data_IF_241081777039
#
_entry.id   IF_241081777039
#
_cell.length_a   1.000
_cell.length_b   1.000
_cell.length_c   1.000
_cell.angle_alpha   90.00
_cell.angle_beta   90.00
_cell.angle_gamma   90.00
#
_symmetry.space_group_name_H-M   'P 1'
#
loop_
_entity.id
_entity.type
_entity.pdbx_description
1 polymer ?
#
# COMPACT_ATOMS: atom_id res chain seq x y z
N UNK A 1 6.65 35.01 -6.69
CA UNK A 1 6.98 34.08 -5.24
C UNK A 1 5.66 33.47 -4.54
N UNK A 2 5.86 31.96 -4.11
CA UNK A 2 4.45 31.18 -3.58
C UNK A 2 4.59 31.70 -2.83
N UNK A 3 3.55 31.70 -1.59
CA UNK A 3 3.46 32.02 -0.58
C UNK A 3 3.67 31.10 0.50
N UNK A 4 4.89 30.97 1.33
CA UNK A 4 5.37 29.53 1.84
C UNK A 4 4.10 28.49 2.86
N UNK A 5 2.60 28.97 2.64
CA UNK A 5 1.43 28.25 2.86
C UNK A 5 1.03 27.61 1.80
N UNK A 6 1.58 28.22 0.80
CA UNK A 6 0.51 27.34 -0.75
C UNK A 6 1.73 26.23 -0.92
N UNK A 7 3.20 26.63 -0.45
CA UNK A 7 4.29 25.38 -0.97
C UNK A 7 3.76 24.38 -0.22
N UNK A 8 3.52 24.49 0.81
CA UNK A 8 3.08 23.16 1.81
C UNK A 8 1.68 22.34 1.38
N UNK A 9 0.90 23.32 0.93
CA UNK A 9 -0.38 22.83 0.70
C UNK A 9 0.14 22.11 -0.28
N UNK A 10 0.52 22.44 -1.83
CA UNK A 10 1.01 21.55 -2.88
C UNK A 10 1.66 20.14 -2.58
N UNK A 11 2.63 20.27 -1.11
CA UNK A 11 3.37 19.48 -1.01
C UNK A 11 2.45 18.33 -0.64
N UNK A 12 1.68 18.82 0.41
CA UNK A 12 0.73 17.76 1.33
C UNK A 12 -0.21 16.85 -0.02
N UNK A 13 -1.00 17.75 -1.04
CA UNK A 13 -1.52 17.55 -1.99
C UNK A 13 -0.86 16.25 -3.02
N UNK A 14 0.46 16.79 -3.01
CA UNK A 14 1.22 15.89 -3.94
C UNK A 14 1.38 14.03 -2.84
N UNK A 15 1.72 14.47 -1.57
CA UNK A 15 1.79 13.34 -0.91
C UNK A 15 0.44 12.62 -1.18
N UNK A 16 -1.04 13.45 -1.02
CA UNK A 16 -2.40 12.67 -1.12
C UNK A 16 -2.32 11.58 -2.07
N UNK A 17 -1.94 12.63 -3.23
CA UNK A 17 -1.89 12.00 -4.64
C UNK A 17 -1.25 10.27 -4.70
N UNK A 18 -0.37 10.71 -4.05
CA UNK A 18 1.27 9.36 -3.98
C UNK A 18 0.18 8.26 -3.09
N UNK A 19 -0.61 8.26 -2.03
CA UNK A 19 -0.81 7.11 -1.24
C UNK A 19 -2.54 6.96 -2.15
N UNK A 20 -2.96 7.34 -3.55
CA UNK A 20 -4.00 7.27 -4.02
C UNK A 20 -3.98 5.11 -4.21
N UNK A 21 -5.45 4.63 -3.77
CA UNK A 21 -5.46 3.09 -3.30
C UNK A 21 -5.35 2.27 -4.33
N UNK A 22 -5.52 2.73 -5.98
CA UNK A 22 -5.73 2.07 -6.78
C UNK A 22 -5.28 3.20 -7.97
N UNK A 23 -4.79 2.52 -9.57
CA UNK A 23 -4.77 3.11 -10.76
C UNK A 23 -5.87 3.99 -10.69
N UNK A 24 -7.24 3.39 -11.11
CA UNK A 24 -8.48 4.75 -11.18
C UNK A 24 -8.49 5.64 -10.16
N UNK A 25 -8.20 5.52 -9.15
CA UNK A 25 -8.41 6.60 -7.90
C UNK A 25 -7.28 7.41 -8.41
N UNK A 26 -5.96 7.17 -8.84
CA UNK A 26 -4.91 7.81 -8.92
C UNK A 26 -4.90 9.28 -10.49
N UNK A 27 -5.85 8.24 -11.32
CA UNK A 27 -6.10 8.53 -12.27
C UNK A 27 -7.03 9.81 -12.10
N UNK A 28 -8.56 9.86 -11.51
CA UNK A 28 -9.13 10.86 -11.24
C UNK A 28 -8.42 11.77 -9.88
N UNK A 29 -7.56 11.61 -9.23
CA UNK A 29 -7.46 12.45 -8.35
C UNK A 29 -6.55 13.39 -9.19
N UNK A 30 -5.52 13.18 -9.93
CA UNK A 30 -4.27 13.60 -10.67
C UNK A 30 -5.19 14.71 -11.36
N UNK A 31 -6.15 14.59 -12.20
CA UNK A 31 -7.02 15.38 -12.79
C UNK A 31 -7.72 16.52 -12.01
N UNK A 32 -8.13 16.00 -10.95
CA UNK A 32 -8.72 16.88 -9.89
C UNK A 32 -7.47 17.36 -9.77
N UNK A 33 -6.00 17.25 -9.16
CA UNK A 33 -4.75 18.01 -9.12
C UNK A 33 -4.35 18.92 -10.13
N UNK A 34 -4.65 18.61 -11.40
CA UNK A 34 -4.03 19.49 -12.12
C UNK A 34 -5.48 21.05 -12.45
N UNK A 35 -6.56 20.28 -11.88
CA UNK A 35 -7.73 21.52 -11.94
C UNK A 35 -7.17 22.13 -11.00
N UNK A 36 -6.66 21.86 -9.58
CA UNK A 36 -6.87 22.69 -8.37
C UNK A 36 -5.70 23.48 -8.86
N UNK A 37 -4.75 23.21 -8.88
CA UNK A 37 -3.14 23.67 -9.20
C UNK A 37 -2.91 24.40 -10.34
N UNK A 38 -3.46 24.09 -11.62
CA UNK A 38 -3.42 24.96 -13.02
C UNK A 38 -2.91 26.71 -12.80
N UNK A 39 -4.00 27.09 -12.18
CA UNK A 39 -4.05 28.49 -12.14
C UNK A 39 -2.62 28.96 -10.84
N UNK A 40 -2.29 28.56 -9.68
CA UNK A 40 -2.00 28.86 -8.95
C UNK A 40 -0.40 28.72 -9.23
N UNK A 41 0.18 27.38 -10.03
CA UNK A 41 1.76 26.98 -10.13
C UNK A 41 0.98 26.10 -11.83
N UNK A 42 1.12 26.67 -12.31
CA UNK A 42 1.04 26.41 -13.93
C UNK A 42 2.41 25.69 -14.77
N UNK A 43 3.64 26.30 -13.98
CA UNK A 43 4.82 25.65 -14.59
C UNK A 43 4.91 24.44 -13.77
N UNK A 44 4.89 23.90 -12.47
CA UNK A 44 4.54 22.83 -11.44
C UNK A 44 3.78 21.69 -12.44
N UNK A 45 2.54 22.14 -12.89
CA UNK A 45 1.20 21.34 -13.86
C UNK A 45 2.40 21.12 -15.16
N UNK A 46 2.45 21.95 -15.46
CA UNK A 46 3.28 21.49 -16.96
C UNK A 46 4.27 20.22 -16.69
N UNK A 47 5.21 20.91 -15.50
CA UNK A 47 6.23 19.75 -15.37
C UNK A 47 5.59 18.16 -15.34
N UNK A 48 4.55 18.23 -14.22
CA UNK A 48 3.90 17.45 -13.53
C UNK A 48 3.49 16.15 -14.72
N UNK A 49 2.66 16.88 -15.87
CA UNK A 49 1.85 16.22 -16.82
C UNK A 49 3.04 15.90 -17.36
N UNK A 50 4.52 16.92 -18.36
CA UNK A 50 5.44 16.22 -18.94
C UNK A 50 6.55 15.26 -18.47
N UNK A 51 7.04 15.70 -17.19
CA UNK A 51 8.14 14.70 -17.08
C UNK A 51 8.22 13.30 -15.50
N UNK A 52 6.98 13.02 -15.06
CA UNK A 52 7.04 12.08 -14.03
C UNK A 52 7.09 10.63 -14.34
N UNK A 53 6.74 10.43 -15.74
CA UNK A 53 6.93 9.54 -16.30
C UNK A 53 8.12 9.04 -17.47
N UNK A 54 8.37 10.00 -17.97
CA UNK A 54 9.20 10.25 -18.78
C UNK A 54 10.96 9.51 -18.39
N UNK A 55 11.18 10.22 -17.66
CA UNK A 55 12.73 10.12 -16.55
C UNK A 55 12.62 8.86 -16.37
N UNK A 56 11.87 8.55 -15.66
CA UNK A 56 12.02 6.55 -15.22
C UNK A 56 11.57 5.92 -15.96
N UNK A 57 10.97 6.14 -17.30
CA UNK A 57 11.20 5.12 -18.22
C UNK A 57 12.23 5.24 -19.03
N UNK A 58 12.84 6.26 -19.49
CA UNK A 58 13.57 6.44 -20.23
C UNK A 58 15.05 6.05 -19.62
N UNK A 59 15.23 6.15 -18.55
CA UNK A 59 16.10 5.49 -17.34
C UNK A 59 16.25 3.84 -17.71
N UNK A 60 14.65 3.21 -17.33
CA UNK A 60 14.47 2.27 -17.13
C UNK A 60 14.90 1.50 -18.95
N UNK A 61 14.41 2.07 -20.09
CA UNK A 61 14.46 1.85 -21.23
C UNK A 61 16.30 2.00 -21.74
N UNK A 62 16.50 2.84 -21.22
CA UNK A 62 17.93 2.76 -21.55
C UNK A 62 19.02 1.69 -20.45
N UNK A 63 18.71 1.20 -19.92
CA UNK A 63 19.04 0.00 -18.78
C UNK A 63 18.79 -1.30 -19.47
N UNK A 64 17.24 -1.10 -19.89
CA UNK A 64 16.98 -2.59 -21.17
C UNK A 64 17.86 -2.49 -22.26
N UNK A 65 17.73 -1.30 -23.25
CA UNK A 65 18.57 -1.35 -24.37
C UNK A 65 20.15 -1.45 -24.10
N UNK A 66 21.01 -1.30 -23.23
CA UNK A 66 22.44 -1.36 -22.80
C UNK A 66 22.80 -2.52 -22.29
N UNK A 67 22.10 -2.99 -21.28
CA UNK A 67 22.56 -4.28 -20.10
C UNK A 67 21.53 -5.84 -21.12
N UNK A 68 20.47 -5.55 -21.70
CA UNK A 68 20.07 -6.76 -21.85
C UNK A 68 19.45 -7.07 -23.23
N UNK A 69 19.19 -6.23 -24.51
CA UNK A 69 19.09 -6.28 -25.82
C UNK A 69 20.44 -5.95 -26.49
N UNK A 70 21.52 -5.27 -25.58
CA UNK A 70 22.61 -4.95 -26.93
C UNK A 70 21.74 -3.69 -27.74
N UNK A 71 20.91 -3.17 -27.69
CA UNK A 71 20.14 -2.21 -28.88
C UNK A 71 19.71 -2.97 -29.74
N UNK A 72 19.49 -4.11 -30.22
CA UNK A 72 18.94 -5.24 -30.82
C UNK A 72 17.49 -5.10 -30.81
N UNK A 73 17.00 -5.40 -31.75
CA UNK A 73 15.30 -5.96 -31.65
C UNK A 73 15.01 -7.08 -31.89
N UNK A 74 14.14 -7.41 -30.55
CA UNK A 74 14.06 -8.50 -30.21
C UNK A 74 12.69 -8.86 -30.65
N UNK A 75 12.06 -10.67 -31.41
CA UNK A 75 11.15 -10.64 -31.12
C UNK A 75 10.19 -10.85 -29.96
N UNK A 76 9.14 -10.41 -30.67
CA UNK A 76 8.03 -10.50 -29.24
C UNK A 76 8.49 -11.53 -27.87
N UNK A 77 8.37 -12.80 -28.38
CA UNK A 77 8.50 -13.80 -27.05
C UNK A 77 9.68 -13.54 -26.55
N UNK A 78 10.87 -13.29 -27.13
CA UNK A 78 12.14 -13.43 -26.53
C UNK A 78 12.18 -12.04 -25.65
N UNK A 79 11.35 -10.99 -26.45
CA UNK A 79 11.64 -9.92 -25.70
C UNK A 79 10.87 -9.86 -23.82
N UNK A 80 9.85 -10.71 -24.38
CA UNK A 80 9.11 -11.29 -23.10
C UNK A 80 9.46 -11.66 -21.69
N UNK A 81 10.44 -12.49 -22.07
CA UNK A 81 11.21 -13.43 -21.33
C UNK A 81 11.99 -12.99 -20.75
N UNK A 82 13.08 -12.11 -21.22
CA UNK A 82 14.07 -10.97 -20.93
C UNK A 82 13.69 -10.02 -20.15
N UNK A 83 12.65 -9.19 -20.43
CA UNK A 83 11.54 -8.67 -19.74
C UNK A 83 11.67 -8.69 -17.99
N UNK A 84 10.88 -10.35 -18.22
CA UNK A 84 10.90 -10.96 -16.89
C UNK A 84 12.07 -11.41 -16.21
N UNK A 85 12.91 -11.79 -16.76
CA UNK A 85 14.88 -11.95 -16.15
C UNK A 85 15.20 -10.59 -15.41
N UNK A 86 15.14 -9.37 -16.48
CA UNK A 86 15.12 -8.43 -16.08
C UNK A 86 14.58 -7.54 -14.82
N UNK A 87 13.13 -7.96 -14.82
CA UNK A 87 12.49 -7.42 -13.28
C UNK A 87 12.69 -8.45 -12.32
N UNK A 88 13.09 -9.69 -12.84
CA UNK A 88 13.20 -10.90 -11.18
C UNK A 88 14.80 -10.54 -10.92
N UNK A 89 15.80 -10.11 -11.89
CA UNK A 89 16.92 -9.53 -11.54
C UNK A 89 17.17 -8.72 -11.01
N UNK A 90 16.45 -7.83 -11.35
CA UNK A 90 16.42 -6.24 -10.36
C UNK A 90 15.57 -6.66 -8.84
N UNK A 91 14.30 -7.05 -8.67
CA UNK A 91 13.85 -7.51 -7.84
C UNK A 91 14.47 -8.39 -6.56
N UNK A 92 15.87 -9.38 -7.37
CA UNK A 92 16.93 -10.10 -6.92
C UNK A 92 17.78 -9.38 -6.60
N UNK A 93 18.21 -8.39 -7.31
CA UNK A 93 20.05 -7.79 -7.21
C UNK A 93 20.17 -6.42 -6.71
N UNK A 94 19.32 -6.27 -5.79
CA UNK A 94 19.24 -5.42 -4.98
C UNK A 94 20.54 -5.14 -3.58
N UNK A 95 22.11 -5.76 -4.10
CA UNK A 95 22.28 -6.12 -3.15
C UNK A 95 24.10 -5.07 -2.76
N UNK A 96 23.57 -4.06 -3.72
CA UNK A 96 24.17 -2.51 -2.98
C UNK A 96 23.66 -1.96 -1.98
N UNK A 97 23.44 -2.63 -0.97
CA UNK A 97 22.45 -2.26 0.56
C UNK A 97 21.69 -1.93 0.71
N UNK A 98 21.77 -3.34 1.64
CA UNK A 98 20.39 -3.22 2.90
C UNK A 98 18.85 -3.53 2.16
N UNK A 99 18.40 -4.73 1.49
CA UNK A 99 17.04 -4.97 1.39
C UNK A 99 16.73 -6.12 0.71
N UNK A 100 17.70 -7.47 1.64
CA UNK A 100 17.17 -9.10 0.93
C UNK A 100 15.45 -8.65 1.35
N UNK A 101 15.18 -9.08 -0.04
CA UNK A 101 13.81 -9.69 -0.43
C UNK A 101 13.10 -10.51 0.12
N UNK A 102 12.76 -10.41 1.27
CA UNK A 102 12.61 -11.24 2.66
C UNK A 102 11.25 -11.55 2.35
N UNK A 103 11.16 -13.38 1.28
CA UNK A 103 10.48 -13.57 1.16
C UNK A 103 9.25 -14.66 2.06
N UNK A 104 10.11 -14.86 3.08
CA UNK A 104 9.01 -14.66 4.37
C UNK A 104 8.52 -13.83 5.23
N UNK A 105 7.66 -13.22 4.97
CA UNK A 105 7.34 -12.08 6.02
C UNK A 105 7.11 -12.55 7.51
N UNK A 106 8.52 -11.75 8.21
CA UNK A 106 8.18 -12.13 9.62
C UNK A 106 7.52 -10.53 10.23
N UNK A 107 6.59 -11.00 11.09
CA UNK A 107 5.12 -10.21 11.45
C UNK A 107 6.08 -9.76 12.88
N UNK A 108 6.73 -8.64 12.82
CA UNK A 108 7.34 -7.72 14.13
C UNK A 108 6.14 -8.67 15.29
N UNK A 109 6.54 -8.18 16.52
CA UNK A 109 5.65 -8.31 17.91
C UNK A 109 4.89 -7.08 17.93
N UNK A 110 5.42 -6.00 17.27
CA UNK A 110 4.96 -4.69 17.50
C UNK A 110 3.51 -4.40 16.88
N UNK A 111 3.73 -5.28 15.38
CA UNK A 111 2.70 -5.20 14.44
C UNK A 111 1.40 -6.31 15.31
N UNK A 112 1.93 -7.65 15.43
CA UNK A 112 0.81 -8.19 16.40
C UNK A 112 0.21 -7.59 17.14
N UNK A 113 0.55 -6.58 18.37
CA UNK A 113 0.44 -6.11 19.36
C UNK A 113 -0.59 -5.12 18.66
N UNK A 114 -0.20 -4.21 17.74
CA UNK A 114 -0.93 -3.42 17.28
C UNK A 114 -2.46 -4.00 16.10
N UNK A 115 -2.31 -5.04 15.47
CA UNK A 115 -3.12 -5.74 15.12
C UNK A 115 -4.69 -6.26 16.13
N UNK A 116 -4.11 -6.77 17.30
CA UNK A 116 -4.75 -7.04 18.31
C UNK A 116 -5.41 -5.88 18.80
N UNK A 117 -4.94 -5.13 19.15
CA UNK A 117 -5.82 -3.97 19.83
C UNK A 117 -6.40 -3.24 18.70
N UNK A 118 -6.38 -3.22 17.35
CA UNK A 118 -7.48 -3.36 16.28
C UNK A 118 -8.38 -3.76 16.78
N UNK A 119 -8.71 -5.21 16.57
CA UNK A 119 -9.52 -6.05 16.72
C UNK A 119 -10.12 -5.88 17.95
N UNK A 120 -9.72 -5.15 19.21
CA UNK A 120 -10.18 -4.89 20.59
C UNK A 120 -11.31 -3.85 20.22
N UNK A 121 -10.95 -3.00 18.94
CA UNK A 121 -11.35 -1.54 18.78
C UNK A 121 -13.03 -1.91 18.37
N UNK A 122 -13.09 -3.21 17.78
CA UNK A 122 -14.67 -3.66 17.46
C UNK A 122 -15.26 -2.80 16.39
N UNK A 123 -14.24 -2.18 15.62
CA UNK A 123 -14.64 -1.35 14.68
C UNK A 123 -15.58 -1.87 13.53
N UNK A 124 -16.59 -1.70 12.99
CA UNK A 124 -17.63 -2.21 11.94
C UNK A 124 -17.06 -2.76 10.81
N UNK A 125 -17.32 -3.84 10.26
CA UNK A 125 -16.77 -4.61 8.78
C UNK A 125 -17.75 -4.43 8.10
N UNK A 126 -17.39 -4.55 6.58
CA UNK A 126 -18.10 -4.95 5.85
C UNK A 126 -17.55 -5.67 4.37
N UNK A 127 -18.27 -7.38 4.43
CA UNK A 127 -17.57 -8.03 3.62
C UNK A 127 -18.16 -7.82 2.45
N UNK A 128 -17.78 -8.46 1.14
CA UNK A 128 -17.72 -8.57 0.11
C UNK A 128 -16.94 -9.96 -0.51
N UNK A 129 -17.95 -10.83 -1.30
CA UNK A 129 -17.28 -12.14 -1.25
C UNK A 129 -16.63 -11.59 -3.14
N UNK A 130 -15.20 -12.55 -3.44
CA UNK A 130 -14.87 -11.96 -5.02
C UNK A 130 -14.36 -13.47 -5.56
N UNK A 131 -15.03 -14.37 -5.79
CA UNK A 131 -14.97 -15.80 -5.87
C UNK A 131 -13.64 -16.16 -5.12
N UNK A 132 -12.46 -16.37 -5.64
CA UNK A 132 -11.37 -16.72 -4.03
C UNK A 132 -10.92 -16.20 -3.24
N UNK A 133 -11.35 -14.68 -3.48
CA UNK A 133 -11.00 -13.30 -2.41
C UNK A 133 -12.16 -13.11 -1.43
N UNK A 134 -11.89 -12.10 -0.59
CA UNK A 134 -13.43 -12.01 0.53
C UNK A 134 -12.33 -10.09 0.58
N UNK A 135 -12.89 -9.61 0.18
CA UNK A 135 -12.80 -8.03 0.69
C UNK A 135 -13.70 -7.49 1.63
N UNK A 136 -13.00 -7.22 2.68
CA UNK A 136 -13.54 -6.17 3.74
C UNK A 136 -13.11 -5.00 3.66
N UNK A 137 -14.19 -3.98 4.22
CA UNK A 137 -14.15 -2.55 4.05
C UNK A 137 -14.14 -2.23 6.01
N UNK A 138 -12.91 -1.49 6.20
CA UNK A 138 -12.45 -0.64 7.55
C UNK A 138 -12.70 0.47 7.32
N UNK A 139 -13.38 1.12 8.79
CA UNK A 139 -13.01 2.55 8.86
C UNK A 139 -11.77 2.68 9.05
N UNK A 140 -11.02 4.13 8.79
CA UNK A 140 -9.49 4.53 8.58
C UNK A 140 -9.69 5.61 10.42
N UNK A 141 -9.00 5.47 10.79
CA UNK A 141 -8.80 6.31 12.07
C UNK A 141 -9.41 5.63 12.98
N UNK A 142 -10.00 6.70 13.94
CA UNK A 142 -10.91 5.93 15.43
C UNK A 142 -12.04 6.27 14.79
N UNK A 143 -12.68 5.99 13.68
CA UNK A 143 -14.01 5.89 13.59
C UNK A 143 -14.30 4.57 13.15
N UNK A 144 -15.75 4.22 14.04
CA UNK A 144 -15.84 3.29 14.24
C UNK A 144 -16.84 2.53 13.76
N UNK A 145 -17.68 2.96 13.03
CA UNK A 145 -18.76 2.66 12.16
C UNK A 145 -18.90 3.10 10.51
N UNK A 146 -18.77 1.92 9.60
CA UNK A 146 -18.80 1.92 8.36
C UNK A 146 -20.50 2.23 7.88
N UNK A 147 -21.15 3.06 6.78
CA UNK A 147 -22.41 2.72 6.58
C UNK A 147 -21.88 2.39 4.95
N UNK A 148 -22.99 1.50 4.32
CA UNK A 148 -23.05 1.52 3.05
C UNK A 148 -22.95 2.78 1.79
N UNK A 149 -23.66 3.71 2.28
CA UNK A 149 -23.34 4.92 1.59
C UNK A 149 -21.69 5.36 1.57
N UNK A 150 -21.12 5.16 2.69
CA UNK A 150 -19.28 5.95 2.72
C UNK A 150 -18.83 5.17 2.04
N UNK A 151 -18.90 3.47 1.66
CA UNK A 151 -18.73 2.88 1.01
C UNK A 151 -18.94 3.24 -0.02
N UNK A 152 -20.36 3.59 -0.62
CA UNK A 152 -20.09 3.85 -2.67
C UNK A 152 -19.69 5.34 -2.63
N UNK A 153 -19.52 5.93 -1.57
CA UNK A 153 -19.09 7.04 -2.00
C UNK A 153 -17.64 6.60 -2.73
N UNK A 154 -16.52 5.98 -1.94
CA UNK A 154 -15.35 5.60 -1.74
C UNK A 154 -15.40 4.80 -3.46
N UNK A 155 -15.93 4.16 -3.40
CA UNK A 155 -16.15 2.68 -4.23
C UNK A 155 -16.45 3.35 -5.85
N UNK A 156 -17.25 4.26 -5.78
CA UNK A 156 -17.82 5.37 -7.28
C UNK A 156 -17.30 6.46 -7.00
N UNK A 157 -16.23 6.45 -6.49
CA UNK A 157 -15.54 7.76 -6.62
C UNK A 157 -16.10 8.93 -6.74
N UNK A 158 -17.10 8.87 -5.59
CA UNK A 158 -18.34 10.37 -5.73
C UNK A 158 -17.12 11.73 -4.96
N UNK A 159 -15.97 12.27 -5.90
CA UNK A 159 -15.69 13.48 -5.81
C UNK A 159 -15.03 14.16 -6.64
N UNK A 160 -15.34 15.14 -6.79
CA UNK A 160 -15.53 16.28 -7.53
C UNK A 160 -14.87 17.69 -7.86
N UNK A 161 -13.74 17.48 -6.45
CA UNK A 161 -12.72 18.58 -6.21
C UNK A 161 -11.56 17.82 -5.65
N UNK A 162 -10.36 18.12 -5.79
CA UNK A 162 -9.48 17.67 -4.82
C UNK A 162 -9.37 17.33 -3.47
N UNK A 163 -10.11 18.43 -2.82
CA UNK A 163 -10.43 18.50 -1.28
C UNK A 163 -11.68 17.71 -0.89
N UNK A 164 -12.17 17.08 -2.08
CA UNK A 164 -13.17 16.42 -1.52
C UNK A 164 -12.37 15.13 -1.88
N UNK A 165 -11.74 14.56 -2.39
CA UNK A 165 -10.73 13.61 -2.35
C UNK A 165 -9.95 13.28 -1.35
N UNK A 166 -9.04 14.23 -1.05
CA UNK A 166 -8.30 14.31 0.27
C UNK A 166 -9.62 13.83 1.09
N UNK A 167 -10.72 14.06 1.55
CA UNK A 167 -11.07 13.63 2.93
C UNK A 167 -12.21 12.41 2.86
N UNK A 168 -11.98 12.47 1.46
CA UNK A 168 -12.85 11.12 1.49
C UNK A 168 -12.32 9.73 0.78
N UNK A 169 -11.63 9.67 -0.11
CA UNK A 169 -10.81 8.41 0.00
C UNK A 169 -9.93 8.20 0.76
N UNK A 170 -9.67 8.39 1.84
CA UNK A 170 -9.13 7.83 2.51
C UNK A 170 -10.22 7.72 4.06
N UNK A 171 -11.30 7.39 4.40
CA UNK A 171 -12.02 7.34 4.87
C UNK A 171 -12.24 6.05 5.66
N UNK A 172 -11.70 5.18 4.52
CA UNK A 172 -12.28 3.09 4.38
C UNK A 172 -11.06 3.02 3.70
N UNK A 173 -10.74 1.76 4.33
CA UNK A 173 -9.28 1.09 3.84
C UNK A 173 -10.29 -0.49 3.14
N UNK A 174 -9.55 -1.22 2.46
CA UNK A 174 -10.11 -2.40 1.84
C UNK A 174 -9.36 -3.35 2.45
N UNK A 175 -9.17 -4.77 2.67
CA UNK A 175 -8.62 -5.63 2.99
C UNK A 175 -8.98 -6.57 2.44
N UNK A 176 -8.32 -7.01 1.45
CA UNK A 176 -8.37 -8.15 0.99
C UNK A 176 -7.75 -9.39 1.24
N UNK A 177 -8.36 -10.45 1.67
CA UNK A 177 -7.83 -11.91 1.98
C UNK A 177 -8.40 -12.93 0.89
N UNK A 178 -7.29 -14.05 0.63
CA UNK A 178 -7.82 -15.30 0.08
C UNK A 178 -8.60 -16.05 1.23
N UNK A 179 -9.95 -16.69 0.74
CA UNK A 179 -10.67 -17.94 1.52
C UNK A 179 -9.83 -19.09 1.72
N UNK A 180 -8.47 -19.81 1.23
CA UNK A 180 -7.84 -20.38 1.89
C UNK A 180 -7.40 -19.72 3.21
N UNK A 181 -7.81 -20.04 4.33
CA UNK A 181 -7.24 -19.31 5.70
C UNK A 181 -5.88 -19.60 6.04
N UNK A 182 -4.79 -20.71 5.24
CA UNK A 182 -3.88 -21.05 5.39
C UNK A 182 -2.73 -19.83 4.82
N UNK A 183 -3.80 -19.57 3.82
CA UNK A 183 -3.01 -18.33 2.66
C UNK A 183 -2.85 -17.03 3.23
N UNK A 184 -3.43 -16.83 4.27
CA UNK A 184 -3.88 -15.37 4.83
C UNK A 184 -2.75 -14.21 4.85
N UNK A 185 -1.79 -14.59 4.62
CA UNK A 185 -0.59 -13.83 4.64
C UNK A 185 -0.02 -12.81 3.04
N UNK A 186 -0.73 -13.71 2.26
CA UNK A 186 -1.44 -13.00 0.61
C UNK A 186 -2.00 -12.09 0.83
N UNK A 187 -2.71 -11.84 2.01
CA UNK A 187 -3.53 -10.68 2.05
C UNK A 187 -3.30 -9.59 1.35
N UNK A 188 -3.76 -8.22 1.07
CA UNK A 188 -3.41 -7.26 0.88
C UNK A 188 -4.57 -6.21 1.44
N UNK A 189 -3.71 -5.07 1.41
CA UNK A 189 -4.51 -3.37 2.27
C UNK A 189 -4.13 -2.27 1.28
N UNK A 190 -5.52 -1.90 1.07
CA UNK A 190 -5.08 -0.31 0.53
C UNK A 190 -4.49 0.69 1.74
N UNK A 191 -4.22 0.72 2.90
CA UNK A 191 -4.01 1.53 3.67
C UNK A 191 -2.79 1.89 3.75
N UNK A 192 -2.19 3.06 4.11
CA UNK A 192 -0.15 3.73 3.80
C UNK A 192 0.09 2.60 4.09
N UNK A 193 0.34 1.85 5.43
CA UNK A 193 1.46 1.26 6.18
C UNK A 193 1.61 -0.31 5.34
N UNK A 194 0.52 -0.31 4.42
CA UNK A 194 0.64 -1.80 3.92
C UNK A 194 1.34 -1.33 2.86
N UNK A 195 1.22 -0.73 2.09
CA UNK A 195 2.23 -0.14 0.89
C UNK A 195 3.41 0.52 0.74
N UNK A 196 3.64 0.92 2.22
CA UNK A 196 5.44 0.92 2.66
C UNK A 196 5.54 -0.62 3.18
N UNK A 197 5.25 -1.58 3.83
CA UNK A 197 5.59 -2.88 4.41
C UNK A 197 5.16 -3.94 4.34
N UNK A 198 4.36 -4.11 2.84
CA UNK A 198 3.45 -5.23 2.56
C UNK A 198 3.16 -6.17 3.53
N UNK A 199 2.58 -5.52 4.69
CA UNK A 199 2.05 -6.00 5.50
C UNK A 199 1.54 -4.72 6.84
N UNK A 200 0.49 -4.87 6.87
CA UNK A 200 -0.48 -4.10 7.98
C UNK A 200 -0.81 -4.56 9.41
N UNK A 201 -1.52 -3.78 10.70
CA UNK A 201 -2.00 -4.31 11.38
C UNK A 201 -4.01 -4.69 10.99
N UNK A 202 -4.01 -3.99 10.16
CA UNK A 202 -5.54 -4.22 9.57
C UNK A 202 -5.65 -5.68 8.76
N UNK A 203 -4.51 -6.41 7.88
CA UNK A 203 -4.73 -7.49 7.72
C UNK A 203 -4.12 -8.79 8.50
N UNK A 204 -3.19 -8.09 9.65
CA UNK A 204 -3.22 -8.99 10.78
C UNK A 204 -4.32 -9.06 11.75
N UNK A 205 -4.80 -8.03 12.03
CA UNK A 205 -5.96 -7.54 12.79
C UNK A 205 -7.41 -8.35 12.57
N UNK A 206 -7.30 -8.57 11.13
CA UNK A 206 -8.83 -9.12 10.11
C UNK A 206 -8.45 -10.46 10.43
N UNK A 207 -7.06 -11.36 10.38
CA UNK A 207 -7.56 -12.78 10.71
C UNK A 207 -7.43 -12.88 11.54
N UNK A 208 -6.90 -12.27 12.67
CA UNK A 208 -7.28 -12.46 14.60
C UNK A 208 -8.47 -12.59 14.58
N UNK A 209 -9.13 -11.51 13.85
CA UNK A 209 -10.43 -11.28 14.30
C UNK A 209 -11.80 -13.07 13.56
N UNK A 210 -11.38 -13.65 12.31
CA UNK A 210 -12.33 -14.30 11.75
C UNK A 210 -11.29 -15.87 12.50
N UNK A 211 -10.80 -15.73 13.11
CA UNK A 211 -9.73 -16.97 13.59
C UNK A 211 -8.52 -17.45 12.69
N UNK A 212 -8.29 -16.92 11.69
CA UNK A 212 -7.39 -17.58 10.84
C UNK A 212 -5.97 -17.70 11.16
N UNK A 213 -5.90 -17.30 12.40
CA UNK A 213 -4.47 -16.86 12.58
C UNK A 213 -4.22 -16.78 14.30
N UNK A 214 -3.86 -17.25 15.33
CA UNK A 214 -3.10 -16.93 16.82
C UNK A 214 -2.36 -16.15 16.99
N UNK A 215 -2.40 -14.76 17.95
CA UNK A 215 -1.17 -13.99 17.96
C UNK A 215 -0.53 -14.77 19.10
N UNK A 216 0.61 -14.32 19.22
CA UNK A 216 1.96 -14.86 20.31
C UNK A 216 0.93 -13.93 21.94
N UNK A 217 1.40 -15.19 22.84
CA UNK A 217 1.41 -15.11 23.55
C UNK A 217 1.81 -13.28 24.51
N UNK A 218 3.02 -13.65 24.26
CA UNK A 218 3.04 -11.83 24.22
C UNK A 218 2.75 -10.54 23.77
N UNK A 219 2.07 -10.59 22.49
CA UNK A 219 1.25 -9.31 22.08
C UNK A 219 -0.25 -9.20 22.72
N UNK A 220 -0.58 -10.11 23.64
CA UNK A 220 -1.94 -10.17 24.51
C UNK A 220 -1.71 -9.71 25.83
N UNK A 221 -0.26 -9.31 26.08
CA UNK A 221 -0.10 -8.39 27.44
C UNK A 221 0.49 -7.06 27.08
N UNK A 222 0.79 -6.56 25.74
CA UNK A 222 1.56 -5.51 26.05
C UNK A 222 0.49 -4.64 26.00
N UNK A 223 0.75 -3.10 27.13
CA UNK A 223 -0.20 -2.32 27.74
C UNK A 223 0.76 -1.20 27.10
N UNK A 224 0.04 -0.35 26.79
CA UNK A 224 0.50 1.11 25.85
C UNK A 224 1.52 2.05 26.63
N UNK A 225 2.46 2.17 25.96
CA UNK A 225 3.75 3.48 26.57
C UNK A 225 4.82 2.24 27.48
N UNK A 226 4.85 1.13 27.40
CA UNK A 226 6.14 0.58 27.71
C UNK A 226 7.56 0.38 26.40
N UNK A 227 7.93 0.73 26.90
CA UNK A 227 9.60 0.89 26.47
C UNK A 227 9.88 -0.78 25.95
N UNK A 228 9.62 -1.71 25.14
CA UNK A 228 10.24 -2.84 25.42
C UNK A 228 11.79 -2.92 24.85
N UNK A 229 12.04 -3.63 26.29
CA UNK A 229 13.57 -3.93 26.02
C UNK A 229 13.84 -5.30 25.25
N UNK A 230 14.93 -5.19 24.36
CA UNK A 230 15.12 -6.02 22.68
C UNK A 230 15.54 -7.20 23.74
N UNK A 231 14.63 -8.43 23.88
CA UNK A 231 15.12 -9.67 24.11
C UNK A 231 14.97 -10.20 22.90
N UNK A 232 16.17 -10.98 22.15
CA UNK A 232 16.47 -11.33 21.37
C UNK A 232 15.99 -13.02 21.92
N UNK A 233 15.52 -13.21 21.25
CA UNK A 233 14.92 -14.75 21.57
C UNK A 233 15.27 -15.67 20.71
N UNK A 234 15.83 -16.31 20.43
CA UNK A 234 17.02 -17.35 19.42
C UNK A 234 15.64 -18.27 19.59
N UNK A 235 14.04 -18.46 18.74
CA UNK A 235 13.17 -19.65 18.81
C UNK A 235 13.81 -20.70 17.70
N UNK A 236 14.99 -21.99 18.21
CA UNK A 236 14.74 -22.93 17.66
C UNK A 236 13.87 -23.37 16.67
N UNK A 237 13.95 -23.97 15.70
CA UNK A 237 12.98 -24.28 14.70
C UNK A 237 12.70 -25.82 14.81
N UNK A 238 11.32 -25.76 15.60
CA UNK A 238 10.69 -27.11 15.36
C UNK A 238 9.28 -26.88 15.58
N UNK A 239 8.97 -27.90 14.89
CA UNK A 239 7.21 -28.35 15.26
C UNK A 239 6.18 -27.82 14.81
N UNK A 240 6.17 -27.68 13.38
CA UNK A 240 4.98 -27.80 12.30
C UNK A 240 5.18 -29.32 11.66
N UNK A 241 4.36 -30.02 12.21
CA UNK A 241 3.65 -30.89 11.01
C UNK A 241 2.11 -30.55 10.71
#
# INVERSE_FOLDING_TARGET
MVKKSEQEDLVNDVESLQLAQDGRIFIKASNLFVKKWSKKEPNFIEYFQNECANNALEVTNNIIKKENTLRERLLLSRFKVLAFEIVEKWSKCYERGLKKCNYKQTISLELWTTGYQWVKSNKSIFSTECDNLVQYDIPAGDETKITNVGIDVVKKMKWYTFDQYQKKAFTIWSVTLPVDKLKWLDGVCTCAAFFKKYMCKHVVGMTIRLDHCKPPPAAKNAKIGDKKIVVVDHQNPKNCY
#
